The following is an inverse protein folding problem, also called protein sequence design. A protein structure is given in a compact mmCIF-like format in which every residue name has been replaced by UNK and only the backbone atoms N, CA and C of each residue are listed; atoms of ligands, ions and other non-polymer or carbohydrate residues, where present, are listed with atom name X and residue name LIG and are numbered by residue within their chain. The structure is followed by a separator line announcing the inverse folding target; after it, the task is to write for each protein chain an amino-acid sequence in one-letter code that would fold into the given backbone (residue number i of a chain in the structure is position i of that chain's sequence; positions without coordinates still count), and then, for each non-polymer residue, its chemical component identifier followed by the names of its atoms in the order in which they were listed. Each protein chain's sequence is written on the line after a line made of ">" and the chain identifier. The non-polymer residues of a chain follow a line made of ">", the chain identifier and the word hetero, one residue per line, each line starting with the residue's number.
data_IF_263879928049
#
_entry.id   IF_263879928049
#
_cell.length_a   1.000
_cell.length_b   1.000
_cell.length_c   1.000
_cell.angle_alpha   90.00
_cell.angle_beta   90.00
_cell.angle_gamma   90.00
#
_symmetry.space_group_name_H-M   'P 1'
#
loop_
_entity.id
_entity.type
_entity.pdbx_description
1 polymer ?
#
# COMPACT_ATOMS: atom_id res chain seq x y z
N UNK A 1 29.60 50.85 8.64
CA UNK A 1 28.45 50.09 9.41
C UNK A 1 27.14 50.00 8.36
N UNK A 2 26.53 48.78 9.12
CA UNK A 2 25.40 48.25 7.97
C UNK A 2 25.54 47.61 6.77
N UNK A 3 26.12 45.81 6.82
CA UNK A 3 24.79 45.42 6.96
C UNK A 3 24.66 44.73 5.54
N UNK A 4 25.08 43.44 5.19
CA UNK A 4 24.94 42.63 4.10
C UNK A 4 23.74 41.90 4.02
N UNK A 5 22.28 41.86 3.32
CA UNK A 5 21.38 41.02 3.93
C UNK A 5 21.67 39.32 3.74
N UNK A 6 20.75 38.81 4.91
CA UNK A 6 20.76 37.55 4.69
C UNK A 6 20.62 36.39 3.69
N UNK A 7 21.51 35.97 2.68
CA UNK A 7 21.17 34.99 1.62
C UNK A 7 21.36 33.62 1.85
N UNK A 8 21.73 33.24 3.37
CA UNK A 8 22.36 31.96 4.18
C UNK A 8 21.06 31.24 4.17
N UNK A 9 19.79 31.94 4.59
CA UNK A 9 18.88 31.05 5.70
C UNK A 9 18.18 30.36 4.88
N UNK A 10 17.66 30.68 2.90
CA UNK A 10 17.20 30.26 2.46
C UNK A 10 17.47 28.38 1.54
N UNK A 11 18.32 28.68 1.45
CA UNK A 11 19.20 27.24 1.07
C UNK A 11 19.44 26.50 1.59
N UNK A 12 19.69 26.89 3.62
CA UNK A 12 19.56 25.78 4.44
C UNK A 12 18.16 25.27 4.61
N UNK A 13 16.87 25.48 4.41
CA UNK A 13 15.88 25.47 4.45
C UNK A 13 15.53 24.20 3.02
N UNK A 14 15.90 24.43 2.07
CA UNK A 14 16.17 24.12 0.72
C UNK A 14 16.72 22.45 0.76
N UNK A 15 18.22 22.63 1.30
CA UNK A 15 18.81 21.42 1.35
C UNK A 15 18.41 20.41 2.30
N UNK A 16 17.92 20.99 3.43
CA UNK A 16 17.04 20.15 4.77
C UNK A 16 16.01 19.50 4.37
N UNK A 17 15.28 20.42 3.42
CA UNK A 17 14.03 19.68 2.87
C UNK A 17 13.92 18.38 1.70
N UNK A 18 15.15 18.65 1.07
CA UNK A 18 15.63 17.24 0.34
C UNK A 18 16.70 16.49 0.80
N UNK A 19 17.33 16.78 1.81
CA UNK A 19 18.20 15.69 2.41
C UNK A 19 17.21 14.99 3.12
N UNK A 20 16.52 15.32 4.03
CA UNK A 20 14.86 14.44 4.68
C UNK A 20 14.09 14.46 3.96
N UNK A 21 13.84 14.26 2.65
CA UNK A 21 12.65 13.86 1.27
C UNK A 21 13.61 12.71 1.09
N UNK A 22 14.98 12.50 0.29
CA UNK A 22 15.52 11.87 0.12
C UNK A 22 15.76 10.51 0.37
N UNK A 23 15.93 10.98 2.19
CA UNK A 23 16.10 9.58 3.14
C UNK A 23 14.98 9.04 3.46
N UNK A 24 13.86 9.77 3.83
CA UNK A 24 12.30 9.15 4.05
C UNK A 24 11.97 8.17 3.23
N UNK A 25 11.96 8.74 1.76
CA UNK A 25 11.59 8.03 0.29
C UNK A 25 12.36 6.54 0.43
N UNK A 26 13.82 6.71 0.65
CA UNK A 26 14.97 5.86 0.62
C UNK A 26 14.69 5.20 1.06
N UNK A 27 14.65 4.84 2.56
CA UNK A 27 14.21 4.10 3.43
C UNK A 27 13.22 2.89 3.29
N UNK A 28 12.04 4.22 3.18
CA UNK A 28 11.17 2.65 2.55
C UNK A 28 11.02 2.35 1.20
N UNK A 29 11.67 2.54 0.34
CA UNK A 29 12.18 1.81 -1.08
C UNK A 29 13.43 0.97 -0.98
N UNK A 30 14.17 0.96 0.11
CA UNK A 30 14.75 -0.27 0.75
C UNK A 30 14.38 -1.06 0.96
N UNK A 31 13.74 -0.54 2.21
CA UNK A 31 13.10 -1.41 2.83
C UNK A 31 12.13 -2.94 2.18
N UNK A 32 11.69 -1.71 1.46
CA UNK A 32 10.50 -2.47 -0.06
C UNK A 32 11.49 -3.56 -0.72
N UNK A 33 12.76 -2.99 -1.12
CA UNK A 33 13.62 -4.11 -2.11
C UNK A 33 13.98 -5.51 -1.02
N UNK A 34 14.16 -5.16 0.05
CA UNK A 34 14.96 -6.18 0.81
C UNK A 34 13.71 -7.02 1.00
N UNK A 35 12.58 -6.70 1.35
CA UNK A 35 11.11 -7.39 1.72
C UNK A 35 10.71 -7.82 0.13
N UNK A 36 10.90 -7.78 -0.99
CA UNK A 36 10.98 -8.47 -2.45
C UNK A 36 11.98 -9.82 -2.21
N UNK A 37 12.96 -9.57 -1.82
CA UNK A 37 13.58 -10.62 -2.10
C UNK A 37 13.58 -12.01 -1.22
N UNK A 38 12.60 -11.40 -0.02
CA UNK A 38 11.88 -12.63 1.01
C UNK A 38 10.83 -13.60 0.52
N UNK A 39 10.94 -14.80 0.75
CA UNK A 39 10.53 -15.78 0.54
C UNK A 39 8.73 -16.08 2.08
N UNK A 40 7.73 -16.19 0.98
CA UNK A 40 6.17 -16.55 1.65
C UNK A 40 5.83 -17.73 1.97
N UNK A 41 6.00 -18.77 2.55
CA UNK A 41 5.92 -19.98 2.93
C UNK A 41 3.98 -20.22 2.83
N UNK A 42 3.02 -20.29 1.25
CA UNK A 42 1.77 -19.78 0.97
C UNK A 42 0.96 -21.25 1.43
N UNK A 43 2.03 -22.07 1.23
CA UNK A 43 1.42 -23.77 1.61
C UNK A 43 1.15 -24.07 2.88
N UNK A 44 1.91 -22.75 4.08
CA UNK A 44 1.38 -23.75 5.57
C UNK A 44 0.39 -22.61 5.79
N UNK A 45 -0.30 -21.29 5.12
CA UNK A 45 -1.50 -20.79 5.52
C UNK A 45 -2.36 -21.61 4.65
N UNK A 46 -2.29 -22.33 4.07
CA UNK A 46 -3.42 -22.91 3.18
C UNK A 46 -4.04 -23.99 3.82
N UNK A 47 -3.07 -25.01 4.41
CA UNK A 47 -2.75 -26.04 5.06
C UNK A 47 -3.49 -25.60 6.87
N UNK A 48 -3.14 -24.55 7.32
CA UNK A 48 -3.60 -24.42 7.91
C UNK A 48 -5.25 -23.73 8.32
N UNK A 49 -5.68 -23.72 7.23
CA UNK A 49 -7.18 -23.15 7.01
C UNK A 49 -7.43 -21.59 7.20
N UNK A 50 -6.07 -20.74 6.90
CA UNK A 50 -6.06 -19.36 7.21
C UNK A 50 -6.43 -18.58 5.84
N UNK A 51 -5.95 -19.20 4.63
CA UNK A 51 -6.46 -19.03 3.19
C UNK A 51 -7.09 -19.97 2.60
N UNK A 52 -8.41 -19.52 1.82
CA UNK A 52 -8.58 -20.95 0.91
C UNK A 52 -8.19 -21.27 -0.56
N UNK A 53 -8.32 -22.35 -0.91
CA UNK A 53 -7.69 -22.70 -1.58
C UNK A 53 -7.43 -22.06 -2.58
N UNK A 54 -8.53 -21.51 -3.36
CA UNK A 54 -8.58 -20.30 -3.99
C UNK A 54 -7.44 -19.08 -4.01
N UNK A 55 -7.82 -18.75 -3.28
CA UNK A 55 -6.54 -17.58 -2.70
C UNK A 55 -5.38 -18.48 -2.58
N UNK A 56 -4.66 -19.12 -2.26
CA UNK A 56 -3.55 -20.40 -2.11
C UNK A 56 -3.17 -20.08 -4.19
N UNK A 57 -4.08 -21.12 -4.82
CA UNK A 57 -4.37 -20.74 -5.73
C UNK A 57 -3.86 -19.63 -6.91
N UNK A 58 -4.47 -18.37 -6.42
CA UNK A 58 -3.71 -17.38 -7.24
C UNK A 58 -2.77 -16.76 -6.38
N UNK A 59 -2.02 -16.71 -5.52
CA UNK A 59 -1.35 -16.34 -4.91
C UNK A 59 0.03 -16.88 -5.02
N UNK A 60 0.39 -17.76 -5.84
CA UNK A 60 1.77 -18.98 -5.93
C UNK A 60 1.68 -18.74 -7.26
N UNK A 61 0.74 -18.30 -8.05
CA UNK A 61 0.64 -17.85 -9.12
C UNK A 61 1.20 -16.52 -9.64
N UNK A 62 0.72 -15.85 -9.03
CA UNK A 62 0.92 -14.27 -9.23
C UNK A 62 2.13 -14.02 -8.17
N UNK A 63 2.55 -14.75 -7.32
CA UNK A 63 3.90 -14.59 -6.94
C UNK A 63 5.14 -14.65 -7.56
N UNK A 64 4.82 -16.08 -8.61
CA UNK A 64 5.76 -17.08 -9.49
C UNK A 64 5.82 -16.07 -10.57
N UNK A 65 4.90 -15.16 -10.71
CA UNK A 65 5.24 -14.27 -12.50
C UNK A 65 5.63 -13.00 -11.74
N UNK A 66 7.35 -12.71 -12.61
CA UNK A 66 8.34 -12.18 -12.16
C UNK A 66 8.17 -10.69 -12.93
N UNK A 67 7.58 -10.99 -13.89
CA UNK A 67 7.19 -9.31 -14.81
C UNK A 67 5.76 -9.33 -15.01
N UNK A 68 5.56 -7.82 -15.34
CA UNK A 68 4.46 -7.27 -15.94
C UNK A 68 3.65 -8.37 -16.59
N UNK A 69 4.40 -8.58 -17.97
CA UNK A 69 3.70 -9.48 -18.31
C UNK A 69 3.08 -10.53 -18.23
N UNK A 70 3.62 -11.38 -16.98
CA UNK A 70 3.17 -12.48 -16.52
C UNK A 70 2.04 -12.32 -15.73
N UNK A 71 2.28 -11.20 -14.82
CA UNK A 71 1.03 -10.35 -13.85
C UNK A 71 -0.24 -10.71 -14.92
N UNK A 72 -0.06 -9.62 -16.31
CA UNK A 72 -0.94 -9.30 -17.07
C UNK A 72 -2.00 -10.07 -17.37
N UNK A 73 -1.22 -11.61 -17.66
CA UNK A 73 -1.88 -12.80 -18.28
C UNK A 73 -2.76 -13.75 -17.12
N UNK A 74 -2.23 -13.24 -15.98
CA UNK A 74 -3.10 -14.24 -14.84
C UNK A 74 -3.79 -13.07 -14.69
N UNK A 75 -4.03 -12.07 -14.52
CA UNK A 75 -5.09 -10.69 -14.13
C UNK A 75 -5.89 -11.08 -15.47
N UNK A 76 -5.59 -10.92 -16.37
CA UNK A 76 -6.44 -11.35 -17.79
C UNK A 76 -7.40 -12.56 -17.59
N UNK A 77 -7.17 -13.87 -16.65
CA UNK A 77 -7.85 -15.06 -16.58
C UNK A 77 -8.96 -14.88 -15.86
N UNK A 78 -7.70 -13.90 -14.57
CA UNK A 78 -7.96 -14.44 -12.96
C UNK A 78 -8.65 -13.01 -12.24
N UNK A 79 -9.00 -11.93 -13.19
CA UNK A 79 -8.90 -10.60 -12.58
C UNK A 79 -10.51 -10.57 -11.23
N UNK A 80 -11.41 -10.82 -11.21
CA UNK A 80 -12.38 -11.17 -10.40
C UNK A 80 -11.60 -11.96 -9.15
N UNK A 81 -10.67 -13.12 -8.96
CA UNK A 81 -10.34 -13.43 -8.05
C UNK A 81 -8.96 -12.53 -7.06
N UNK A 82 -8.27 -12.15 -7.90
CA UNK A 82 -7.21 -11.06 -7.89
C UNK A 82 -7.50 -10.10 -6.70
N UNK A 83 -8.67 -9.41 -6.80
CA UNK A 83 -8.99 -8.13 -5.38
C UNK A 83 -9.33 -9.49 -4.24
N UNK A 84 -10.64 -10.35 -4.56
CA UNK A 84 -10.80 -11.55 -3.19
C UNK A 84 -10.36 -11.99 -2.59
N UNK A 85 -8.91 -12.13 -2.84
CA UNK A 85 -7.32 -13.03 -2.87
C UNK A 85 -7.06 -12.07 -1.89
N UNK A 86 -6.26 -10.68 -3.11
CA UNK A 86 -5.56 -9.96 -1.76
C UNK A 86 -6.36 -9.29 -0.84
N UNK A 87 -7.90 -8.96 -0.53
CA UNK A 87 -8.55 -8.30 0.59
C UNK A 87 -8.67 -9.86 1.67
N UNK A 88 -9.05 -10.38 1.32
CA UNK A 88 -8.86 -11.83 1.86
C UNK A 88 -7.50 -12.13 2.48
N UNK A 89 -6.37 -12.09 2.30
CA UNK A 89 -5.30 -12.17 2.67
C UNK A 89 -4.24 -10.95 3.85
N UNK A 90 -5.06 -9.95 3.54
CA UNK A 90 -4.96 -8.68 4.32
C UNK A 90 -5.75 -8.56 5.43
N UNK A 91 -6.96 -9.42 5.49
CA UNK A 91 -8.55 -9.79 6.49
C UNK A 91 -7.76 -11.07 7.45
N UNK A 92 -7.08 -11.58 6.80
CA UNK A 92 -6.98 -12.98 8.17
C UNK A 92 -5.44 -13.34 8.20
N UNK A 93 -4.37 -12.99 7.93
CA UNK A 93 -3.01 -13.04 7.75
C UNK A 93 -2.63 -11.87 8.90
N UNK A 94 -2.44 -12.43 9.93
CA UNK A 94 -2.05 -11.41 11.21
C UNK A 94 -0.84 -11.30 11.37
N UNK A 95 0.75 -11.95 10.29
CA UNK A 95 1.77 -12.21 10.61
C UNK A 95 2.91 -10.42 9.77
N UNK A 96 3.46 -9.72 10.35
CA UNK A 96 3.87 -8.77 10.03
C UNK A 96 4.33 -8.94 8.48
N UNK A 97 5.58 -9.53 8.92
CA UNK A 97 6.67 -10.26 7.48
C UNK A 97 5.98 -10.56 6.31
N UNK A 98 4.58 -11.21 6.36
CA UNK A 98 3.77 -11.57 5.01
C UNK A 98 2.93 -10.58 4.94
N UNK A 99 2.33 -9.61 5.66
CA UNK A 99 1.87 -8.63 5.32
C UNK A 99 2.41 -7.27 4.39
N UNK A 100 3.84 -7.28 4.88
CA UNK A 100 4.21 -6.33 4.47
C UNK A 100 4.79 -7.09 2.80
N UNK A 101 5.14 -8.15 2.77
CA UNK A 101 5.43 -8.93 1.40
C UNK A 101 3.72 -8.29 0.31
N UNK A 102 2.69 -9.06 1.07
CA UNK A 102 1.47 -9.04 0.50
C UNK A 102 1.50 -7.14 -0.34
N UNK A 103 1.50 -6.21 0.93
CA UNK A 103 1.36 -4.75 0.69
C UNK A 103 2.41 -4.35 -0.67
N UNK A 104 3.60 -4.82 -0.69
CA UNK A 104 4.26 -4.62 -1.98
C UNK A 104 3.86 -5.59 -3.17
N UNK A 105 3.52 -6.45 -3.04
CA UNK A 105 2.71 -7.37 -4.30
C UNK A 105 1.84 -6.64 -4.66
N UNK A 106 0.61 -5.73 -3.62
CA UNK A 106 -0.76 -4.97 -4.59
C UNK A 106 0.56 -3.82 -5.06
N UNK A 107 0.96 -2.67 -4.40
CA UNK A 107 1.57 -1.76 -4.58
C UNK A 107 2.40 -1.42 -6.17
N UNK A 108 3.34 -2.56 -6.20
CA UNK A 108 4.40 -2.97 -7.50
C UNK A 108 2.65 -2.99 -8.64
N UNK A 109 2.36 -4.26 -8.30
CA UNK A 109 0.69 -4.68 -9.36
C UNK A 109 0.46 -2.64 -9.63
N UNK A 110 -0.20 -2.20 -8.73
CA UNK A 110 -0.87 -1.13 -8.66
C UNK A 110 0.15 -0.15 -9.96
N UNK A 111 1.09 0.61 -9.49
CA UNK A 111 2.39 1.00 -9.71
C UNK A 111 2.65 0.64 -11.47
N UNK A 112 2.51 -0.53 -12.01
CA UNK A 112 2.83 -1.11 -13.37
C UNK A 112 1.59 -0.93 -14.19
N UNK A 113 0.11 -0.96 -13.95
CA UNK A 113 -1.05 -0.45 -14.61
C UNK A 113 -2.02 0.29 -13.53
N UNK A 114 -1.90 1.75 -13.64
CA UNK A 114 -2.99 2.30 -12.68
C UNK A 114 -4.53 2.17 -13.09
N UNK A 115 -4.64 1.34 -14.02
CA UNK A 115 -6.10 1.18 -13.86
C UNK A 115 -6.07 -0.58 -13.46
N UNK A 116 -5.19 -1.27 -12.72
CA UNK A 116 -5.74 -2.04 -12.33
C UNK A 116 -6.53 -1.44 -11.00
N UNK A 117 -6.56 -0.80 -10.52
CA UNK A 117 -7.59 0.19 -9.15
C UNK A 117 -8.91 -0.52 -9.61
N UNK A 118 -9.21 -0.65 -10.54
CA UNK A 118 -10.80 -0.59 -10.83
C UNK A 118 -11.08 -2.48 -10.82
N UNK A 119 -9.97 -3.35 -10.36
CA UNK A 119 -10.14 -4.72 -10.58
C UNK A 119 -10.58 -4.68 -8.45
N UNK A 120 -10.52 -3.62 -7.87
CA UNK A 120 -10.75 -3.39 -6.40
C UNK A 120 -12.43 -3.72 -6.49
N UNK A 121 -12.91 -3.08 -6.87
CA UNK A 121 -14.26 -2.42 -7.10
C UNK A 121 -14.93 -3.56 -6.75
N UNK A 122 -16.08 -3.35 -6.18
CA UNK A 122 -17.15 -4.07 -5.43
C UNK A 122 -18.01 -4.34 -6.78
N UNK A 123 -17.56 -5.83 -7.05
CA UNK A 123 -19.09 -6.33 -8.58
C UNK A 123 -20.17 -5.86 -8.10
N UNK A 124 -21.12 -5.95 -9.01
CA UNK A 124 -22.61 -5.39 -8.57
C UNK A 124 -23.40 -6.95 -8.11
N UNK A 125 -22.31 -8.05 -8.79
CA UNK A 125 -23.18 -9.22 -7.89
C UNK A 125 -22.72 -9.64 -6.58
N UNK A 126 -21.74 -8.69 -5.88
CA UNK A 126 -21.36 -8.97 -4.36
C UNK A 126 -22.97 -8.56 -3.46
N UNK A 127 -23.80 -9.66 -3.19
CA UNK A 127 -25.28 -9.51 -2.63
C UNK A 127 -24.68 -9.18 -1.23
N UNK A 128 -23.74 -8.84 -0.43
CA UNK A 128 -23.26 -8.55 0.64
C UNK A 128 -23.07 -6.81 0.59
N UNK A 129 -24.00 -5.99 1.15
CA UNK A 129 -23.31 -4.79 1.14
C UNK A 129 -22.87 -4.36 2.39
N UNK A 130 -21.69 -5.31 2.88
CA UNK A 130 -21.48 -4.00 4.33
C UNK A 130 -19.77 -4.75 4.23
N UNK A 131 -19.37 -5.33 3.60
CA UNK A 131 -18.20 -5.48 3.72
C UNK A 131 -17.33 -4.21 2.98
N UNK A 132 -16.34 -2.85 3.18
CA UNK A 132 -16.30 -2.19 2.74
C UNK A 132 -14.81 -2.30 2.31
N UNK A 133 -14.65 -2.29 0.95
CA UNK A 133 -13.27 -2.20 0.36
C UNK A 133 -12.05 -1.69 0.90
N UNK A 134 -12.67 -0.92 2.07
CA UNK A 134 -11.51 -0.32 2.65
C UNK A 134 -11.08 -0.79 3.65
N UNK A 135 -12.06 -1.60 5.06
CA UNK A 135 -12.17 -2.22 5.91
C UNK A 135 -10.74 -3.03 6.18
N UNK A 136 -10.48 -4.03 5.40
CA UNK A 136 -8.96 -4.79 5.56
C UNK A 136 -7.80 -3.70 5.59
N UNK A 137 -7.92 -2.59 4.40
CA UNK A 137 -6.48 -1.51 4.48
C UNK A 137 -6.45 -0.27 6.05
N UNK A 138 -7.99 -0.33 6.04
CA UNK A 138 -8.01 0.85 7.03
C UNK A 138 -7.38 -0.14 8.71
N UNK A 139 -7.85 -1.28 8.80
CA UNK A 139 -7.61 -2.04 9.89
C UNK A 139 -5.89 -1.91 9.91
N UNK A 140 -5.08 -2.17 8.63
CA UNK A 140 -3.63 -2.23 9.13
C UNK A 140 -2.98 -0.74 9.43
N UNK A 141 -3.89 0.42 9.08
CA UNK A 141 -3.21 1.59 9.47
C UNK A 141 -3.01 1.68 11.46
N UNK A 142 -3.66 0.83 11.85
CA UNK A 142 -3.80 0.67 13.68
C UNK A 142 -2.12 -0.17 14.08
N UNK A 143 -1.93 -0.59 12.74
CA UNK A 143 -1.00 -1.93 13.55
C UNK A 143 0.65 -0.77 13.77
N UNK A 144 0.96 -1.43 14.85
CA UNK A 144 2.56 -0.65 15.27
C UNK A 144 3.36 -0.66 14.49
N UNK A 145 3.73 -1.77 13.39
CA UNK A 145 4.46 -1.50 12.05
C UNK A 145 4.51 -0.72 11.23
N UNK A 146 5.70 0.54 11.68
CA UNK A 146 5.93 2.16 10.80
C UNK A 146 5.78 1.87 8.99
N UNK A 147 6.00 0.14 8.35
CA UNK A 147 6.35 -0.29 6.98
C UNK A 147 4.72 -0.68 6.79
N UNK A 148 4.25 -1.35 7.21
CA UNK A 148 3.04 -1.35 7.17
C UNK A 148 1.70 -0.45 6.71
N UNK A 149 1.72 0.16 8.04
CA UNK A 149 0.56 1.43 8.04
C UNK A 149 0.85 2.77 7.07
N UNK A 150 2.60 2.55 6.92
CA UNK A 150 2.97 4.09 5.68
C UNK A 150 2.18 3.30 4.54
N UNK A 151 2.98 2.03 3.61
CA UNK A 151 2.35 1.32 2.72
C UNK A 151 1.41 1.13 2.47
N UNK A 152 0.58 1.01 3.70
CA UNK A 152 -1.05 0.68 3.60
C UNK A 152 -1.50 2.29 2.60
N UNK A 153 -1.10 3.44 3.62
CA UNK A 153 -1.79 4.62 3.26
C UNK A 153 -1.44 4.67 1.98
N UNK A 154 -0.12 4.86 1.18
CA UNK A 154 -0.11 4.75 0.06
C UNK A 154 -0.69 3.91 -0.71
N UNK A 155 -1.12 3.09 -0.46
CA UNK A 155 -1.82 1.78 -1.14
C UNK A 155 -3.18 2.49 -1.65
N UNK A 156 -3.93 3.05 -0.20
CA UNK A 156 -5.14 4.05 -0.17
C UNK A 156 -5.48 5.18 -0.54
N UNK A 157 -4.16 5.86 -1.23
CA UNK A 157 -4.16 6.59 -2.08
C UNK A 157 -4.06 6.87 -2.92
N UNK A 158 -2.90 5.48 -3.66
CA UNK A 158 -3.54 5.03 -5.39
C UNK A 158 -4.86 4.96 -5.31
N UNK A 159 -5.27 4.15 -4.89
CA UNK A 159 -7.40 3.59 -4.67
C UNK A 159 -7.51 4.76 -5.06
N UNK A 160 -7.40 5.71 -4.06
CA UNK A 160 -8.53 6.76 -4.02
C UNK A 160 -8.23 7.92 -5.36
N UNK A 161 -7.62 7.96 -5.57
CA UNK A 161 -6.93 9.13 -6.35
C UNK A 161 -7.37 8.28 -8.21
N UNK A 162 -6.73 7.01 -8.10
CA UNK A 162 -6.80 6.65 -9.40
C UNK A 162 -8.01 5.81 -10.07
N UNK A 163 -8.79 5.69 -9.23
CA UNK A 163 -10.19 5.26 -9.55
C UNK A 163 -11.02 6.37 -9.88
N UNK A 164 -11.90 5.78 -10.63
CA UNK A 164 -13.61 6.88 -10.75
C UNK A 164 -14.58 6.83 -9.32
N UNK A 165 -14.36 5.71 -8.57
CA UNK A 165 -15.29 5.51 -7.52
C UNK A 165 -14.19 6.43 -6.29
N UNK A 166 -14.88 6.82 -6.00
CA UNK A 166 -13.77 8.17 -4.24
C UNK A 166 -14.86 7.11 -3.54
N UNK A 167 -13.33 6.86 -2.56
CA UNK A 167 -13.41 6.79 -0.68
C UNK A 167 -14.51 7.82 -0.47
N UNK A 168 -15.49 7.13 0.37
CA UNK A 168 -16.99 8.75 0.67
C UNK A 168 -16.88 8.04 2.30
N UNK A 169 -18.06 8.68 3.12
CA UNK A 169 -18.93 8.03 4.25
C UNK A 169 -17.27 7.82 5.52
N UNK A 170 -18.17 6.84 6.37
CA UNK A 170 -17.32 6.86 7.13
C UNK A 170 -15.32 6.33 7.52
N UNK A 171 -15.53 5.74 6.32
CA UNK A 171 -14.04 4.88 5.72
C UNK A 171 -12.84 6.85 5.57
N UNK A 172 -13.93 7.55 4.62
CA UNK A 172 -12.59 9.18 4.14
C UNK A 172 -12.46 9.37 5.62
N UNK A 173 -13.42 9.56 6.25
CA UNK A 173 -13.26 10.64 7.65
C UNK A 173 -12.20 9.83 8.80
N UNK A 174 -12.66 8.33 8.62
CA UNK A 174 -11.56 7.56 9.46
C UNK A 174 -10.07 7.77 9.01
N UNK A 175 -9.21 8.03 7.72
CA UNK A 175 -8.61 8.08 6.86
C UNK A 175 -7.92 9.42 6.74
N UNK A 176 -8.49 10.61 6.77
CA UNK A 176 -8.19 11.87 6.71
C UNK A 176 -8.21 12.10 8.29
N UNK A 177 -8.61 11.81 8.97
CA UNK A 177 -8.48 11.35 10.15
C UNK A 177 -7.25 11.12 10.82
N UNK A 178 -6.63 9.79 10.29
CA UNK A 178 -5.36 9.63 10.41
C UNK A 178 -4.61 9.93 9.72
N UNK A 179 -4.44 10.15 8.61
CA UNK A 179 -3.48 11.11 7.70
C UNK A 179 -3.34 12.38 8.91
N UNK A 180 -4.15 12.99 9.37
CA UNK A 180 -3.98 14.36 10.06
C UNK A 180 -3.27 13.99 11.23
N UNK A 181 -3.29 12.90 12.32
CA UNK A 181 -2.43 12.58 13.14
C UNK A 181 -0.88 12.34 12.70
N UNK A 182 -0.78 11.41 11.82
CA UNK A 182 0.59 10.98 11.27
C UNK A 182 1.39 12.30 11.08
N UNK A 183 0.72 13.09 10.19
CA UNK A 183 1.33 14.43 9.75
C UNK A 183 2.30 15.54 11.33
N UNK A 184 1.43 15.05 12.44
CA UNK A 184 1.07 15.52 13.21
C UNK A 184 2.40 15.07 14.41
N UNK A 185 2.80 13.81 14.28
CA UNK A 185 3.94 12.73 14.64
C UNK A 185 4.95 13.41 14.54
N UNK A 186 5.76 13.84 15.78
CA UNK A 186 7.38 14.32 15.60
C UNK A 186 7.93 12.73 15.26
N UNK A 187 8.98 12.92 14.25
CA UNK A 187 9.50 11.76 13.71
C UNK A 187 9.51 10.83 12.99
N UNK A 188 8.02 10.98 12.16
CA UNK A 188 7.60 10.07 11.02
C UNK A 188 8.47 10.06 10.48
N UNK A 189 9.50 8.99 10.10
CA UNK A 189 10.23 8.63 9.33
C UNK A 189 9.67 8.40 7.84
N UNK A 190 8.42 8.77 7.90
CA UNK A 190 7.55 8.18 6.19
C UNK A 190 6.83 9.25 6.09
N UNK A 191 6.33 10.48 6.42
CA UNK A 191 5.86 11.37 6.25
C UNK A 191 5.88 11.45 4.84
N UNK A 192 7.05 12.32 4.74
CA UNK A 192 7.08 12.72 2.74
C UNK A 192 6.85 11.68 2.05
N UNK A 193 7.04 10.00 2.25
CA UNK A 193 6.83 9.03 1.26
C UNK A 193 5.03 9.31 1.02
N UNK A 194 4.21 9.92 1.71
CA UNK A 194 2.62 9.93 1.41
C UNK A 194 2.74 11.53 0.46
N UNK A 195 3.67 12.30 0.49
CA UNK A 195 2.84 13.93 -0.53
C UNK A 195 3.81 13.51 -2.09
N UNK A 196 5.07 12.66 -2.44
CA UNK A 196 5.29 12.72 -3.49
C UNK A 196 5.48 11.80 -4.43
N UNK A 197 4.38 11.32 -4.03
CA UNK A 197 4.02 9.78 -5.15
C UNK A 197 2.43 9.67 -5.53
N UNK A 198 1.50 10.61 -5.27
CA UNK A 198 0.38 11.07 -5.32
C UNK A 198 0.34 12.20 -6.49
N UNK A 199 1.30 12.33 -6.84
CA UNK A 199 0.99 13.27 -8.41
C UNK A 199 1.65 12.97 -9.43
#
# INVERSE_FOLDING_TARGET
>A
MELAPNTKLSTLSDDIEKEGVLDATGALQQRASEIRGGMVNWMSYMQSNMITQDDYNFIIAFDKARDKKGRDAILETQSSQCSKTFLSLLGHISKDQTLQYILIMIDDMLQEDKSRVELFKPTKHSKKKSDSLWSPFLSLLNRPDGFITNMTSRIIAKLACWSKELMDGSDLNFYLTWLKDQLRQPNNEYIQSMEYQNL
#
